data_IF_477214537902
#
_entry.id   IF_477214537902
#
_cell.length_a   1.000
_cell.length_b   1.000
_cell.length_c   1.000
_cell.angle_alpha   90.00
_cell.angle_beta   90.00
_cell.angle_gamma   90.00
#
_symmetry.space_group_name_H-M   'P 1'
#
loop_
_entity.id
_entity.type
_entity.pdbx_description
1 polymer ?
#
# COMPACT_ATOMS: atom_id res chain seq x y z
N UNK A 1 9.55 -3.63 1.18
CA UNK A 1 9.39 -4.71 1.61
C UNK A 1 9.31 -6.22 1.39
N UNK A 2 9.56 -6.71 0.37
CA UNK A 2 10.14 -7.92 0.29
C UNK A 2 11.93 -8.32 0.75
N UNK A 3 12.67 -7.02 1.05
CA UNK A 3 13.84 -6.72 1.71
C UNK A 3 14.06 -7.15 3.29
N UNK A 4 12.35 -7.09 3.62
CA UNK A 4 12.17 -7.56 5.43
C UNK A 4 12.08 -9.15 5.35
N UNK A 5 11.88 -9.90 4.23
CA UNK A 5 12.16 -11.31 4.26
C UNK A 5 13.03 -12.15 4.52
N UNK A 6 13.36 -12.93 4.94
CA UNK A 6 14.72 -13.66 5.48
C UNK A 6 14.78 -15.09 4.78
N UNK A 7 13.67 -15.81 4.90
CA UNK A 7 13.44 -17.04 3.65
C UNK A 7 12.39 -16.82 2.56
N UNK A 8 12.97 -18.16 1.55
CA UNK A 8 12.50 -17.95 0.18
C UNK A 8 11.23 -17.93 0.22
N UNK A 9 10.57 -18.56 1.62
CA UNK A 9 9.07 -18.90 1.27
C UNK A 9 8.12 -17.78 2.17
N UNK A 10 9.11 -16.62 2.47
CA UNK A 10 8.39 -15.91 3.64
C UNK A 10 7.34 -14.63 2.25
N UNK A 11 5.92 -14.53 2.77
CA UNK A 11 5.45 -13.97 1.87
C UNK A 11 4.90 -12.64 3.20
N UNK A 12 4.86 -11.46 2.20
CA UNK A 12 4.06 -9.86 2.95
C UNK A 12 2.81 -9.95 2.10
N UNK A 13 1.81 -9.42 3.22
CA UNK A 13 0.35 -9.14 2.02
C UNK A 13 0.28 -7.37 2.98
N UNK A 14 -0.05 -6.19 1.64
CA UNK A 14 -0.75 -5.18 2.81
C UNK A 14 -2.04 -5.15 2.17
N UNK A 15 -2.99 -5.32 2.87
CA UNK A 15 -4.39 -4.91 2.72
C UNK A 15 -4.64 -3.58 3.32
N UNK A 16 -5.63 -2.69 2.49
CA UNK A 16 -6.35 -1.54 3.14
C UNK A 16 -8.08 -1.50 2.53
N UNK A 17 -8.32 -1.64 3.43
CA UNK A 17 -10.14 -1.50 3.81
C UNK A 17 -10.33 0.01 3.97
N UNK A 18 -10.61 0.46 2.89
CA UNK A 18 -11.32 1.83 2.60
C UNK A 18 -12.86 2.40 2.85
N UNK A 19 -13.04 3.62 3.23
CA UNK A 19 -14.64 3.97 3.25
C UNK A 19 -14.47 4.80 1.09
N UNK A 20 -13.51 5.32 1.20
CA UNK A 20 -13.79 5.97 -0.17
C UNK A 20 -13.81 4.87 -1.51
N UNK A 21 -13.70 5.29 -2.52
CA UNK A 21 -14.72 5.00 -3.79
C UNK A 21 -13.86 3.47 -4.37
N UNK A 22 -12.31 4.03 -4.12
CA UNK A 22 -11.52 2.95 -4.54
C UNK A 22 -11.89 1.30 -3.56
N UNK A 23 -12.42 1.18 -2.08
CA UNK A 23 -13.20 0.23 -1.47
C UNK A 23 -11.95 -0.43 -0.68
N UNK A 24 -10.78 -0.10 -1.53
CA UNK A 24 -9.64 -1.24 -0.58
C UNK A 24 -9.49 -1.68 -1.71
N UNK A 25 -7.84 -2.32 -1.52
CA UNK A 25 -6.40 -2.86 -2.21
C UNK A 25 -6.00 -3.61 -1.46
N UNK A 26 -5.48 -4.68 -2.03
CA UNK A 26 -4.43 -5.54 -1.45
C UNK A 26 -3.26 -6.04 -2.47
N UNK A 27 -2.03 -5.76 -1.68
CA UNK A 27 -0.80 -6.50 -2.83
C UNK A 27 0.04 -7.40 -1.59
N UNK A 28 0.45 -8.09 -2.37
CA UNK A 28 1.23 -9.07 -2.00
C UNK A 28 2.64 -9.31 -2.86
N UNK A 29 3.61 -9.32 -1.98
CA UNK A 29 5.21 -9.51 -2.26
C UNK A 29 5.99 -10.64 -1.42
N UNK A 30 6.49 -11.76 -2.36
CA UNK A 30 7.69 -12.55 -2.19
C UNK A 30 8.92 -12.14 -1.57
N UNK A 31 9.95 -13.13 -0.80
CA UNK A 31 11.17 -12.91 -0.70
C UNK A 31 12.17 -12.41 -2.39
N UNK A 32 12.07 -12.84 -3.27
CA UNK A 32 12.34 -13.01 -4.71
C UNK A 32 12.21 -11.93 -4.82
N UNK A 33 11.16 -10.59 -5.02
CA UNK A 33 10.69 -9.34 -5.59
C UNK A 33 9.70 -9.67 -6.07
N UNK A 34 8.72 -10.46 -6.33
CA UNK A 34 7.75 -10.98 -7.10
C UNK A 34 6.38 -9.96 -6.32
N UNK A 35 5.72 -9.65 -7.04
CA UNK A 35 4.59 -8.98 -6.72
C UNK A 35 3.13 -8.98 -7.47
N UNK A 36 2.38 -8.97 -6.82
CA UNK A 36 0.91 -9.02 -7.69
C UNK A 36 0.27 -8.10 -6.34
N UNK A 37 -1.12 -7.77 -7.07
CA UNK A 37 -1.95 -6.64 -6.30
C UNK A 37 -3.58 -6.63 -7.18
N UNK A 38 -4.29 -6.17 -6.13
CA UNK A 38 -5.57 -5.52 -7.25
C UNK A 38 -6.33 -4.56 -6.21
N UNK A 39 -7.01 -3.86 -6.62
CA UNK A 39 -8.08 -3.18 -6.26
C UNK A 39 -9.85 -3.40 -6.09
N UNK A 40 -10.27 -3.31 -5.41
CA UNK A 40 -11.79 -3.20 -5.64
C UNK A 40 -12.41 -2.50 -6.46
N UNK A 41 -12.33 -1.33 -6.54
CA UNK A 41 -13.05 -0.48 -7.76
C UNK A 41 -11.60 0.18 -8.44
N UNK A 42 -11.64 -0.93 -9.56
CA UNK A 42 -10.16 -0.24 -10.59
C UNK A 42 -10.67 0.89 -11.18
N UNK A 43 -11.95 1.63 -11.64
CA UNK A 43 -13.01 2.82 -12.48
C UNK A 43 -12.74 3.65 -11.46
N UNK A 44 -12.21 4.39 -10.44
CA UNK A 44 -12.25 5.28 -10.19
C UNK A 44 -11.76 6.38 -10.74
N UNK A 45 -12.37 7.75 -10.85
CA UNK A 45 -11.64 9.13 -11.99
C UNK A 45 -12.40 9.98 -10.57
N UNK A 46 -10.99 10.70 -10.41
CA UNK A 46 -11.46 12.10 -9.48
C UNK A 46 -10.60 13.15 -9.83
N UNK A 47 -11.42 14.18 -9.35
CA UNK A 47 -10.79 15.50 -9.84
C UNK A 47 -9.45 15.64 -9.56
N UNK A 48 -8.49 16.26 -9.73
CA UNK A 48 -7.25 16.02 -9.22
C UNK A 48 -6.97 17.58 -8.13
N UNK A 49 -6.27 17.90 -6.89
CA UNK A 49 -6.38 18.23 -5.61
C UNK A 49 -4.99 19.04 -5.99
N UNK A 50 -4.94 19.84 -5.67
CA UNK A 50 -3.91 20.89 -5.52
C UNK A 50 -2.90 20.69 -6.96
N UNK A 51 -3.15 19.95 -7.71
CA UNK A 51 -2.46 19.65 -9.15
C UNK A 51 -1.43 18.13 -9.14
N UNK A 52 -2.30 18.10 -8.33
CA UNK A 52 -1.95 16.40 -7.65
C UNK A 52 -3.43 15.07 -7.51
N UNK A 53 -2.31 13.99 -7.96
CA UNK A 53 -3.76 12.94 -7.61
C UNK A 53 -4.56 12.91 -6.45
N UNK A 54 -5.56 12.64 -6.36
CA UNK A 54 -6.18 12.86 -5.26
C UNK A 54 -6.12 11.46 -4.36
N UNK A 55 -5.45 11.04 -3.76
CA UNK A 55 -5.38 9.01 -3.49
C UNK A 55 -5.89 9.59 -2.08
N UNK A 56 -5.59 10.63 -1.38
CA UNK A 56 -5.97 10.64 0.03
C UNK A 56 -8.01 10.50 -0.17
N UNK A 57 -8.34 11.48 -1.43
CA UNK A 57 -10.26 11.25 -1.51
C UNK A 57 -10.24 9.90 -2.20
N UNK A 58 -9.33 8.90 -2.71
CA UNK A 58 -10.10 7.60 -3.61
C UNK A 58 -9.72 6.89 -2.42
N UNK A 59 -9.13 7.18 -1.18
CA UNK A 59 -9.17 5.64 0.25
C UNK A 59 -10.20 6.12 1.15
N UNK A 60 -10.32 7.76 1.57
CA UNK A 60 -10.62 8.36 1.99
C UNK A 60 -10.73 7.35 3.78
N UNK A 61 -10.93 7.37 4.97
CA UNK A 61 -10.76 6.47 6.01
C UNK A 61 -10.88 4.71 5.70
N UNK A 62 -9.93 4.75 6.30
CA UNK A 62 -9.68 3.37 6.76
C UNK A 62 -8.57 2.63 7.64
N UNK A 63 -8.27 0.95 7.14
CA UNK A 63 -7.41 0.13 7.99
C UNK A 63 -6.53 -0.23 7.00
N UNK A 64 -5.11 -0.32 7.44
CA UNK A 64 -4.09 -1.11 6.96
C UNK A 64 -3.68 -2.09 7.31
N UNK A 65 -3.71 -3.32 6.75
CA UNK A 65 -3.10 -4.85 7.76
C UNK A 65 -2.16 -4.90 6.85
N UNK A 66 -1.00 -5.43 7.70
CA UNK A 66 0.13 -6.01 7.33
C UNK A 66 0.22 -7.44 7.71
N UNK A 67 0.01 -8.37 6.66
CA UNK A 67 0.05 -9.67 7.04
C UNK A 67 1.26 -9.97 6.56
N UNK A 68 2.31 -11.04 7.44
CA UNK A 68 3.59 -11.63 7.57
C UNK A 68 3.46 -12.89 8.06
N UNK A 69 3.56 -13.73 6.19
CA UNK A 69 3.57 -15.45 6.76
C UNK A 69 5.33 -15.71 6.27
N UNK A 70 5.77 -15.80 7.94
CA UNK A 70 7.19 -16.12 7.82
C UNK A 70 7.29 -17.65 8.56
N UNK A 71 6.02 -18.75 7.55
CA UNK A 71 6.55 -20.11 7.97
C UNK A 71 6.15 -20.56 9.49
N UNK A 72 5.66 -19.50 10.22
CA UNK A 72 5.11 -20.43 11.46
C UNK A 72 3.75 -20.50 11.95
N UNK A 73 3.78 -21.46 12.48
CA UNK A 73 2.06 -21.90 12.64
C UNK A 73 0.99 -20.53 12.35
N UNK A 74 1.44 -19.42 12.94
CA UNK A 74 0.33 -18.48 12.16
C UNK A 74 1.19 -17.45 11.90
N UNK A 75 0.63 -16.99 10.94
CA UNK A 75 0.99 -15.87 10.63
C UNK A 75 0.91 -14.27 11.01
N UNK A 76 2.34 -13.69 11.30
CA UNK A 76 2.19 -12.07 11.92
C UNK A 76 1.25 -11.41 11.01
N UNK A 77 0.32 -10.61 11.82
CA UNK A 77 -0.58 -9.59 11.72
C UNK A 77 -0.78 -8.15 12.38
N UNK A 78 -0.60 -7.31 11.95
CA UNK A 78 -0.34 -6.08 11.94
C UNK A 78 -1.58 -4.92 11.42
N UNK A 79 -2.03 -4.17 12.58
CA UNK A 79 -2.71 -3.05 11.68
C UNK A 79 -2.74 -1.56 11.83
N UNK A 80 -2.96 -0.74 11.27
CA UNK A 80 -3.11 0.66 11.92
C UNK A 80 -4.19 1.08 11.05
N UNK A 81 -4.42 2.50 11.63
CA UNK A 81 -5.46 3.08 11.17
C UNK A 81 -4.73 4.07 9.91
N UNK A 82 -5.13 4.63 8.87
CA UNK A 82 -4.76 5.14 7.77
C UNK A 82 -4.63 6.70 8.86
N UNK A 83 -3.67 7.35 8.48
CA UNK A 83 -3.40 8.49 9.07
C UNK A 83 -3.89 9.84 8.23
N UNK A 84 -3.47 9.72 7.01
CA UNK A 84 -3.48 11.01 5.99
C UNK A 84 -4.31 10.69 4.42
N UNK A 85 -4.46 8.85 4.62
CA UNK A 85 -4.74 8.48 3.21
C UNK A 85 -3.52 8.66 2.10
N UNK A 86 -2.78 9.31 2.25
CA UNK A 86 -1.12 9.49 1.61
C UNK A 86 -0.76 7.77 1.72
N UNK A 87 -0.59 6.87 0.74
CA UNK A 87 -0.24 5.27 1.40
C UNK A 87 1.34 5.30 1.33
N UNK A 88 2.44 6.06 0.72
CA UNK A 88 3.63 6.22 1.27
C UNK A 88 3.73 6.81 2.24
N UNK A 89 2.60 8.24 2.97
CA UNK A 89 2.62 8.25 4.39
C UNK A 89 2.40 7.50 5.68
N UNK A 90 1.59 6.62 5.40
CA UNK A 90 0.62 5.79 5.85
C UNK A 90 1.58 4.30 6.25
N UNK A 91 2.12 4.52 5.18
CA UNK A 91 3.54 3.07 5.21
C UNK A 91 4.54 3.52 6.08
N UNK A 92 5.10 4.69 5.77
CA UNK A 92 6.45 5.20 6.85
C UNK A 92 5.94 5.36 8.22
N UNK A 93 4.69 5.82 8.38
CA UNK A 93 4.17 6.15 10.03
C UNK A 93 4.12 4.41 10.45
N UNK A 94 3.25 3.53 10.00
CA UNK A 94 3.33 1.73 9.88
C UNK A 94 4.65 1.72 10.57
N UNK A 95 6.03 1.98 9.31
CA UNK A 95 7.18 1.22 9.89
C UNK A 95 7.49 1.18 11.29
N UNK A 96 7.65 2.92 11.64
CA UNK A 96 7.93 3.97 13.14
C UNK A 96 7.30 3.16 13.88
N UNK A 97 6.14 3.18 13.71
CA UNK A 97 5.37 2.76 14.89
C UNK A 97 5.32 1.24 15.16
N UNK A 98 5.13 0.59 14.74
CA UNK A 98 4.86 -1.01 14.51
C UNK A 98 5.92 -1.64 14.55
N UNK A 99 6.55 -1.38 13.08
CA UNK A 99 7.79 -2.15 12.74
C UNK A 99 9.28 -1.58 13.70
N UNK A 100 8.73 -0.21 14.12
CA UNK A 100 9.72 -0.04 14.78
C UNK A 100 11.26 0.42 14.56
N UNK A 101 11.03 0.58 12.74
CA UNK A 101 12.27 0.99 12.35
C UNK A 101 11.95 2.32 11.62
N UNK A 102 12.78 2.81 11.33
CA UNK A 102 13.08 4.24 11.16
C UNK A 102 12.80 4.15 9.15
N UNK A 103 12.50 4.37 8.54
CA UNK A 103 12.61 4.53 7.07
C UNK A 103 11.44 5.69 6.14
N UNK A 104 11.79 5.39 5.11
CA UNK A 104 11.92 6.86 4.18
C UNK A 104 10.56 6.13 3.10
N UNK A 105 9.75 6.25 2.74
CA UNK A 105 8.84 5.64 1.76
C UNK A 105 8.27 6.67 0.65
N UNK A 106 8.86 6.74 -0.39
CA UNK A 106 8.35 7.43 -1.72
C UNK A 106 7.53 6.98 -3.32
N UNK A 107 6.01 7.23 -2.82
CA UNK A 107 5.20 6.86 -4.22
C UNK A 107 4.80 7.24 -5.38
N UNK A 108 4.82 7.26 -6.22
CA UNK A 108 4.55 8.10 -7.74
C UNK A 108 3.96 7.45 -8.75
N UNK A 109 2.91 8.43 -9.35
CA UNK A 109 2.95 7.85 -10.39
C UNK A 109 2.37 9.11 -11.90
N UNK A 110 2.73 8.81 -12.84
CA UNK A 110 2.24 10.05 -13.83
C UNK A 110 1.12 9.31 -14.60
N UNK A 111 -0.24 9.95 -14.87
CA UNK A 111 -1.12 9.82 -15.51
C UNK A 111 -1.03 10.55 -17.47
N UNK A 112 -1.51 9.57 -17.86
CA UNK A 112 -1.78 9.93 -19.07
C UNK A 112 -3.21 11.07 -19.36
N UNK A 113 -3.47 11.88 -20.12
CA UNK A 113 -4.14 12.82 -20.49
C UNK A 113 -5.97 11.58 -20.50
N UNK A 114 -5.85 10.54 -20.55
CA UNK A 114 -7.22 9.48 -20.97
C UNK A 114 -7.23 8.98 -19.47
N UNK A 115 -6.63 8.98 -18.63
CA UNK A 115 -6.53 8.78 -17.14
C UNK A 115 -5.92 6.75 -17.16
N UNK A 116 -4.73 6.95 -17.82
CA UNK A 116 -4.12 5.92 -18.04
C UNK A 116 -3.09 6.18 -17.50
N UNK A 117 -2.37 5.15 -16.35
CA UNK A 117 -1.13 5.05 -15.82
C UNK A 117 0.27 4.95 -17.03
N UNK A 118 0.87 6.31 -17.44
CA UNK A 118 1.57 6.30 -17.97
C UNK A 118 2.95 5.46 -17.70
N UNK A 119 3.70 5.58 -16.16
CA UNK A 119 4.64 5.20 -15.43
C UNK A 119 4.11 5.13 -13.96
N UNK A 120 4.70 4.84 -12.90
CA UNK A 120 4.98 4.47 -11.72
C UNK A 120 5.74 4.10 -11.06
N UNK A 121 6.23 4.40 -10.21
CA UNK A 121 7.20 4.00 -9.34
C UNK A 121 7.51 4.30 -7.80
N UNK A 122 8.61 3.74 -7.40
CA UNK A 122 8.62 4.26 -5.34
C UNK A 122 9.84 3.68 -5.33
N UNK A 123 9.72 3.64 -3.86
CA UNK A 123 11.34 3.47 -2.85
C UNK A 123 10.64 3.01 -1.59
#
# INVERSE_FOLDING_TARGET
MGSMMKNDTDMLTIQIKCSGPIGGLTVTADSKGNVKGYVHEPNVILPPKNGKLDVGGALGQGVMTVIKDMGLKEPYSGQTILQTGEIAEDLTYYFATSEQVPSSVGLGVLMEKDNTVRCAGGF
#
